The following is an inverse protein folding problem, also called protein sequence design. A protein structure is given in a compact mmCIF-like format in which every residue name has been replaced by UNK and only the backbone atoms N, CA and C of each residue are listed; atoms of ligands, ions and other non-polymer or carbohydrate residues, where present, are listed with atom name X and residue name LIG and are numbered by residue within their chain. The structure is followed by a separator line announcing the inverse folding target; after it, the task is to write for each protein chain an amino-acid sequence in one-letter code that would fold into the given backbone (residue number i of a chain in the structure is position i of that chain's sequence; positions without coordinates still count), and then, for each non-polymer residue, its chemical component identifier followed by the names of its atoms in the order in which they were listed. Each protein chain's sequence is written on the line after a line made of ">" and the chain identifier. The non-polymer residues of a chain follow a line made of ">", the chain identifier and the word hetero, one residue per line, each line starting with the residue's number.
data_IF_952675812284
#
_entry.id   IF_952675812284
#
_cell.length_a   1.000
_cell.length_b   1.000
_cell.length_c   1.000
_cell.angle_alpha   90.00
_cell.angle_beta   90.00
_cell.angle_gamma   90.00
#
_symmetry.space_group_name_H-M   'P 1'
#
loop_
_entity.id
_entity.type
_entity.pdbx_description
1 polymer ?
#
# COMPACT_ATOMS: atom_id res chain seq x y z
N UNK A 1 -0.15 11.69 -27.02
CA UNK A 1 -0.06 10.05 -26.36
C UNK A 1 1.04 9.74 -26.17
N UNK A 2 1.38 9.64 -25.23
CA UNK A 2 3.08 9.18 -24.63
C UNK A 2 3.11 7.01 -24.16
N UNK A 3 3.53 6.85 -25.10
CA UNK A 3 3.60 5.07 -24.70
C UNK A 3 4.71 5.17 -23.66
N UNK A 4 4.76 4.23 -23.02
CA UNK A 4 5.10 4.03 -21.78
C UNK A 4 6.50 3.39 -22.51
N UNK A 5 7.54 3.97 -21.72
CA UNK A 5 8.97 3.10 -22.46
C UNK A 5 8.65 1.93 -22.06
N UNK A 6 9.60 0.68 -22.77
CA UNK A 6 9.50 -0.73 -22.34
C UNK A 6 10.92 -0.48 -21.16
N UNK A 7 10.30 -1.63 -20.69
CA UNK A 7 11.23 -1.90 -19.22
C UNK A 7 12.50 -2.83 -20.17
N UNK A 8 13.68 -2.31 -18.71
CA UNK A 8 14.64 -2.87 -19.13
C UNK A 8 14.56 -4.25 -18.97
N UNK A 9 16.06 -5.38 -18.95
CA UNK A 9 15.73 -6.53 -19.03
C UNK A 9 15.92 -6.99 -17.39
N UNK A 10 16.47 -5.64 -16.18
CA UNK A 10 16.85 -6.19 -14.93
C UNK A 10 15.15 -5.77 -14.38
N UNK A 11 14.67 -4.96 -14.69
CA UNK A 11 13.17 -4.83 -14.43
C UNK A 11 12.29 -5.65 -14.60
N UNK A 12 12.46 -6.29 -15.75
CA UNK A 12 10.99 -7.41 -15.93
C UNK A 12 11.93 -8.80 -15.34
N UNK A 13 13.29 -8.79 -14.36
CA UNK A 13 13.73 -9.79 -13.77
C UNK A 13 13.28 -10.07 -12.53
N UNK A 14 13.51 -9.04 -11.71
CA UNK A 14 12.84 -8.66 -10.50
C UNK A 14 11.54 -8.60 -10.54
N UNK A 15 10.76 -8.80 -10.84
CA UNK A 15 9.11 -8.93 -11.19
C UNK A 15 9.08 -10.36 -11.66
N UNK A 16 10.01 -11.41 -11.93
CA UNK A 16 10.11 -12.78 -12.44
C UNK A 16 10.12 -13.47 -11.32
N UNK A 17 11.20 -13.15 -10.17
CA UNK A 17 11.47 -13.81 -8.92
C UNK A 17 10.26 -12.81 -7.94
N UNK A 18 9.75 -12.51 -7.75
CA UNK A 18 8.72 -11.83 -6.86
C UNK A 18 7.35 -12.46 -7.08
N UNK A 19 6.92 -13.16 -8.35
CA UNK A 19 5.91 -13.68 -8.98
C UNK A 19 6.11 -15.26 -8.67
N UNK A 20 7.24 -16.01 -8.40
CA UNK A 20 7.38 -17.02 -8.75
C UNK A 20 7.71 -17.58 -7.19
N UNK A 21 6.82 -18.30 -6.39
CA UNK A 21 7.23 -19.56 -5.81
C UNK A 21 8.32 -19.41 -4.43
N UNK A 22 7.19 -19.35 -3.38
CA UNK A 22 7.42 -19.02 -2.12
C UNK A 22 8.44 -20.79 -1.95
N UNK A 23 9.52 -20.97 -1.40
CA UNK A 23 10.10 -22.24 -0.50
C UNK A 23 11.52 -21.49 -0.19
N UNK A 24 12.05 -22.32 0.63
CA UNK A 24 13.10 -21.83 1.66
C UNK A 24 14.41 -21.25 0.72
N UNK A 25 14.31 -20.97 -0.78
CA UNK A 25 15.13 -20.25 -1.57
C UNK A 25 14.47 -18.94 -1.58
N UNK A 26 13.39 -18.03 -1.20
CA UNK A 26 12.72 -16.92 -1.50
C UNK A 26 13.26 -16.09 0.07
N UNK A 27 13.30 -16.83 1.46
CA UNK A 27 14.27 -16.31 2.14
C UNK A 27 15.68 -16.60 2.42
N UNK A 28 16.54 -17.31 1.57
CA UNK A 28 17.86 -17.00 1.33
C UNK A 28 18.04 -15.94 0.72
N UNK A 29 17.41 -15.80 -0.68
CA UNK A 29 17.46 -14.70 -1.50
C UNK A 29 17.23 -13.53 -0.88
N UNK A 30 16.50 -12.79 0.37
CA UNK A 30 16.72 -11.56 1.17
C UNK A 30 17.45 -11.84 1.53
N UNK A 31 18.92 -12.64 1.97
CA UNK A 31 19.83 -12.35 2.71
C UNK A 31 21.32 -12.19 1.82
N UNK A 32 20.87 -13.05 1.03
CA UNK A 32 22.03 -13.43 -0.23
C UNK A 32 21.95 -13.64 -1.71
N UNK A 33 21.29 -12.98 -3.00
CA UNK A 33 20.74 -13.68 -3.97
C UNK A 33 22.25 -14.85 -4.12
N UNK A 34 23.57 -14.60 -4.47
CA UNK A 34 24.30 -15.53 -4.83
C UNK A 34 24.24 -17.04 -3.75
N UNK A 35 24.67 -17.01 -2.54
CA UNK A 35 23.40 -17.86 -1.39
C UNK A 35 22.48 -18.50 -2.07
N UNK A 36 21.34 -17.95 -2.58
CA UNK A 36 20.51 -18.52 -3.12
C UNK A 36 20.32 -19.52 -4.70
N UNK A 37 21.02 -18.51 -5.31
CA UNK A 37 21.07 -19.18 -6.81
C UNK A 37 22.36 -19.90 -7.17
N UNK A 38 22.89 -20.13 -6.08
CA UNK A 38 24.66 -20.25 -6.98
C UNK A 38 25.80 -19.20 -6.89
N UNK A 39 27.20 -19.18 -6.67
CA UNK A 39 27.86 -18.11 -6.47
C UNK A 39 28.34 -17.30 -7.97
N UNK A 40 28.08 -16.17 -7.24
CA UNK A 40 28.23 -15.42 -8.92
C UNK A 40 27.55 -15.44 -9.88
N UNK A 41 25.92 -15.57 -9.32
CA UNK A 41 24.84 -15.42 -10.26
C UNK A 41 24.73 -14.29 -10.68
N UNK A 42 25.33 -12.88 -9.65
CA UNK A 42 25.25 -11.53 -10.07
C UNK A 42 26.47 -11.13 -9.43
N UNK A 43 26.77 -10.04 -10.08
CA UNK A 43 28.18 -8.98 -9.54
C UNK A 43 28.13 -8.98 -7.98
N UNK A 44 29.10 -8.79 -7.25
CA UNK A 44 29.22 -8.28 -5.92
C UNK A 44 28.07 -6.74 -5.54
N UNK A 45 28.62 -6.10 -6.16
CA UNK A 45 27.81 -4.83 -6.10
C UNK A 45 26.48 -4.45 -6.41
N UNK A 46 26.18 -5.74 -7.41
CA UNK A 46 24.51 -5.67 -7.60
C UNK A 46 23.70 -6.29 -6.07
N UNK A 47 24.90 -7.59 -5.63
CA UNK A 47 24.24 -8.23 -4.69
C UNK A 47 24.15 -7.16 -3.38
N UNK A 48 25.46 -6.63 -2.88
CA UNK A 48 25.14 -5.37 -1.99
C UNK A 48 23.83 -4.28 -2.42
N UNK A 49 23.24 -3.75 -3.39
CA UNK A 49 22.39 -2.75 -3.82
C UNK A 49 20.91 -3.67 -3.82
N UNK A 50 20.87 -4.97 -3.67
CA UNK A 50 19.92 -5.26 -3.61
C UNK A 50 19.21 -5.82 -1.73
N UNK A 51 20.41 -5.91 -1.09
CA UNK A 51 19.73 -6.07 0.71
C UNK A 51 19.02 -4.40 0.64
N UNK A 52 19.56 -3.27 0.08
CA UNK A 52 18.65 -1.98 0.20
C UNK A 52 17.93 -1.78 -0.64
N UNK A 53 17.37 -2.60 -1.36
CA UNK A 53 16.12 -2.48 -2.19
C UNK A 53 15.03 -3.24 -1.26
N UNK A 54 15.42 -4.19 -0.83
CA UNK A 54 14.56 -5.09 0.25
C UNK A 54 14.33 -4.44 1.92
N UNK A 55 15.11 -3.37 1.92
CA UNK A 55 15.10 -2.27 2.89
C UNK A 55 13.59 -1.14 3.22
N UNK A 56 13.74 -1.02 1.04
CA UNK A 56 12.65 -0.01 0.82
C UNK A 56 11.50 -1.07 0.36
N UNK A 57 11.37 -1.69 -0.23
CA UNK A 57 10.44 -2.95 -0.49
C UNK A 57 9.44 -3.02 0.60
N UNK A 58 10.04 -3.20 1.50
CA UNK A 58 9.10 -3.18 3.20
C UNK A 58 8.47 -2.07 3.20
N UNK A 59 8.14 -1.17 2.77
CA UNK A 59 8.32 0.45 3.49
C UNK A 59 7.09 0.92 2.44
N UNK A 60 6.80 0.32 1.16
CA UNK A 60 5.09 0.29 0.09
C UNK A 60 4.38 -0.49 0.84
N UNK A 61 4.72 -0.91 2.33
CA UNK A 61 3.60 -2.32 2.91
C UNK A 61 3.04 -1.04 4.15
N UNK A 62 2.61 0.01 3.41
CA UNK A 62 1.35 0.74 3.65
C UNK A 62 0.16 1.58 2.89
N UNK A 63 -0.26 0.02 2.55
CA UNK A 63 -2.03 0.23 1.80
C UNK A 63 -3.10 0.21 2.87
N UNK A 64 -3.82 1.16 2.62
CA UNK A 64 -5.03 1.22 3.79
C UNK A 64 -6.08 -0.09 3.01
N UNK A 65 -5.99 -0.56 4.37
CA UNK A 65 -6.24 -2.11 4.50
C UNK A 65 -7.73 -1.60 3.24
N UNK A 66 -7.55 -2.61 2.71
CA UNK A 66 -8.69 -3.40 1.41
C UNK A 66 -10.13 -3.70 1.34
N UNK A 67 -9.71 -4.34 2.86
CA UNK A 67 -10.76 -5.19 3.47
C UNK A 67 -12.58 -4.91 2.73
N UNK A 68 -13.29 -5.50 2.20
CA UNK A 68 -14.98 -5.09 1.57
C UNK A 68 -15.96 -4.01 2.61
N UNK A 69 -15.49 -4.87 4.07
CA UNK A 69 -16.26 -4.10 4.88
C UNK A 69 -16.26 -2.87 5.24
N UNK A 70 -14.91 -2.37 4.93
CA UNK A 70 -14.21 -0.90 5.33
C UNK A 70 -14.14 0.35 4.52
N UNK A 71 -14.96 0.05 3.34
CA UNK A 71 -15.30 0.82 1.99
C UNK A 71 -16.84 0.87 1.84
N UNK A 72 -16.72 2.05 0.83
CA UNK A 72 -17.91 2.39 0.40
C UNK A 72 -18.56 1.13 -0.78
N UNK A 73 -19.52 1.05 -1.31
CA UNK A 73 -19.79 0.08 -2.08
C UNK A 73 -18.93 0.35 -3.23
N UNK A 74 -18.66 1.91 -3.89
CA UNK A 74 -18.24 2.22 -5.21
C UNK A 74 -16.86 2.18 -5.11
N UNK A 75 -16.38 2.26 -3.76
CA UNK A 75 -14.62 1.98 -4.04
C UNK A 75 -14.52 0.37 -3.98
N UNK A 76 -15.25 -0.04 -3.20
CA UNK A 76 -15.33 -1.58 -3.19
C UNK A 76 -14.90 -2.49 -4.52
N UNK A 77 -16.02 -1.41 -5.24
CA UNK A 77 -16.06 -2.05 -7.03
C UNK A 77 -14.97 -2.02 -7.88
N UNK A 78 -13.94 -0.99 -7.63
CA UNK A 78 -12.86 -0.21 -8.49
C UNK A 78 -11.85 -1.42 -7.77
N UNK A 79 -11.59 -1.45 -6.37
CA UNK A 79 -10.57 -2.61 -5.54
C UNK A 79 -11.12 -3.89 -6.30
N UNK A 80 -12.15 -4.48 -6.68
CA UNK A 80 -12.54 -5.71 -7.09
C UNK A 80 -12.07 -5.61 -8.77
N UNK A 81 -12.07 -4.27 -9.61
CA UNK A 81 -11.82 -4.01 -11.15
C UNK A 81 -10.35 -4.43 -10.97
N UNK A 82 -9.49 -3.57 -10.28
CA UNK A 82 -8.01 -3.50 -9.95
C UNK A 82 -7.93 -5.10 -9.93
N UNK A 83 -8.12 -5.65 -8.51
CA UNK A 83 -7.66 -6.86 -8.14
C UNK A 83 -7.67 -7.63 -9.03
N UNK A 84 -8.71 -7.72 -10.15
CA UNK A 84 -9.14 -8.55 -11.52
C UNK A 84 -7.89 -8.07 -12.43
N UNK A 85 -7.64 -6.92 -12.63
CA UNK A 85 -6.84 -6.63 -13.78
C UNK A 85 -5.86 -7.24 -13.29
N UNK A 86 -5.31 -7.10 -12.01
CA UNK A 86 -3.62 -7.78 -11.57
C UNK A 86 -3.58 -8.95 -11.66
N UNK A 87 -4.97 -9.77 -11.66
CA UNK A 87 -4.56 -11.63 -12.11
C UNK A 87 -5.04 -12.05 -13.29
N UNK A 88 -5.65 -11.27 -13.68
CA UNK A 88 -5.36 -10.98 -15.42
C UNK A 88 -3.80 -10.37 -16.18
N UNK A 89 -3.55 -9.76 -15.25
CA UNK A 89 -2.53 -9.11 -16.05
C UNK A 89 -1.02 -9.01 -15.01
N UNK A 90 -0.68 -10.46 -14.89
CA UNK A 90 0.17 -10.77 -13.64
C UNK A 90 1.58 -9.99 -13.79
N UNK A 91 2.30 -9.84 -15.02
CA UNK A 91 3.09 -9.20 -15.06
C UNK A 91 3.01 -7.85 -16.27
N UNK A 92 1.93 -7.24 -17.16
CA UNK A 92 1.35 -6.03 -17.56
C UNK A 92 0.93 -5.00 -16.58
N UNK A 93 0.85 -5.82 -15.30
CA UNK A 93 0.24 -4.90 -14.22
C UNK A 93 1.38 -3.43 -13.63
N UNK A 94 2.63 -3.93 -14.04
CA UNK A 94 3.98 -3.49 -13.59
C UNK A 94 4.45 -2.68 -14.48
N UNK A 95 3.65 -2.64 -15.92
CA UNK A 95 4.14 -1.68 -17.11
C UNK A 95 2.96 -0.70 -17.46
N UNK A 96 1.90 -0.75 -16.25
CA UNK A 96 1.01 0.19 -16.08
C UNK A 96 -0.43 -0.35 -16.83
N UNK A 97 -0.77 -1.29 -17.15
CA UNK A 97 -1.81 -1.81 -17.99
C UNK A 97 -3.03 -1.69 -16.84
N UNK A 98 -2.74 -1.52 -15.83
CA UNK A 98 -4.24 -1.50 -14.33
C UNK A 98 -4.26 0.14 -14.07
N UNK A 99 -3.22 0.66 -14.47
CA UNK A 99 -2.67 2.29 -14.01
C UNK A 99 -4.33 2.87 -13.80
N UNK A 100 -4.64 3.32 -14.72
CA UNK A 100 -6.25 3.61 -15.21
C UNK A 100 -6.94 3.19 -13.78
N UNK A 101 -7.20 2.04 -13.45
CA UNK A 101 -8.40 1.26 -12.08
C UNK A 101 -7.40 1.88 -10.62
N UNK A 102 -6.12 1.70 -11.32
CA UNK A 102 -5.40 2.60 -10.14
C UNK A 102 -5.67 3.45 -9.21
N UNK A 103 -5.54 4.49 -10.19
CA UNK A 103 -6.02 5.74 -10.21
C UNK A 103 -6.81 6.05 -9.65
N UNK A 104 -7.83 5.38 -10.30
CA UNK A 104 -9.66 5.46 -9.96
C UNK A 104 -9.64 5.17 -8.86
N UNK A 105 -9.55 4.58 -8.46
CA UNK A 105 -9.46 3.75 -6.75
C UNK A 105 -8.63 4.27 -6.00
N UNK A 106 -7.34 5.08 -6.35
CA UNK A 106 -6.72 6.06 -5.11
C UNK A 106 -7.76 7.34 -4.82
N UNK A 107 -8.06 7.85 -6.18
CA UNK A 107 -9.06 8.82 -5.71
C UNK A 107 -10.05 8.48 -5.19
N UNK A 108 -10.95 7.23 -4.70
CA UNK A 108 -11.80 7.13 -3.84
C UNK A 108 -11.79 6.92 -2.70
N UNK A 109 -10.39 6.36 -2.73
CA UNK A 109 -9.89 5.82 -1.18
C UNK A 109 -9.41 7.07 -0.76
N UNK A 110 -9.30 8.25 -1.40
CA UNK A 110 -8.61 9.17 -0.68
C UNK A 110 -9.91 10.10 -0.42
N UNK A 111 -11.32 10.49 -0.92
CA UNK A 111 -12.52 10.84 -0.99
C UNK A 111 -12.69 10.39 0.46
N UNK A 112 -12.69 9.21 0.71
CA UNK A 112 -13.59 8.36 1.90
C UNK A 112 -13.03 8.69 3.16
N UNK A 113 -11.25 9.15 2.99
CA UNK A 113 -10.45 9.04 3.87
C UNK A 113 -10.93 11.11 4.19
N UNK A 114 -11.24 11.66 3.55
CA UNK A 114 -11.76 13.13 3.64
C UNK A 114 -12.85 12.98 4.12
N UNK A 115 -13.78 12.68 3.94
CA UNK A 115 -14.94 12.30 4.58
C UNK A 115 -15.16 11.70 5.85
N UNK A 116 -14.08 10.34 6.21
CA UNK A 116 -13.94 10.31 7.73
C UNK A 116 -13.48 10.98 8.63
N UNK A 117 -12.39 11.79 7.95
CA UNK A 117 -11.45 12.75 8.84
C UNK A 117 -12.32 14.12 9.10
N UNK A 118 -13.38 14.37 8.02
CA UNK A 118 -14.16 15.29 8.29
C UNK A 118 -15.46 14.94 10.02
N UNK A 119 -16.17 13.73 9.41
CA UNK A 119 -17.08 13.15 10.49
C UNK A 119 -16.43 13.29 11.88
N UNK A 120 -14.68 12.81 12.12
CA UNK A 120 -14.43 12.34 13.42
C UNK A 120 -13.71 13.91 13.73
N UNK A 121 -13.38 14.54 13.09
CA UNK A 121 -13.08 15.58 13.30
C UNK A 121 -14.67 16.70 14.21
N UNK A 122 -15.53 16.61 13.88
CA UNK A 122 -16.72 17.19 13.74
C UNK A 122 -17.13 16.16 15.51
N UNK A 123 -17.15 15.13 15.53
CA UNK A 123 -18.09 14.09 16.36
C UNK A 123 -16.57 14.77 17.74
N UNK A 124 -15.29 14.72 17.27
CA UNK A 124 -14.43 15.20 18.15
C UNK A 124 -14.57 16.80 19.13
N UNK A 125 -15.08 17.52 18.22
CA UNK A 125 -15.34 19.19 18.82
C UNK A 125 -16.46 19.04 19.40
N UNK A 126 -17.59 18.20 19.37
CA UNK A 126 -19.06 18.09 19.90
C UNK A 126 -18.55 17.28 21.58
N UNK A 127 -17.72 15.95 21.37
CA UNK A 127 -17.15 15.64 22.43
C UNK A 127 -16.50 17.04 23.49
N UNK A 128 -15.67 17.58 22.76
CA UNK A 128 -14.61 18.42 23.56
C UNK A 128 -15.93 19.42 24.23
N UNK A 129 -16.88 19.76 23.77
CA UNK A 129 -17.69 20.60 24.02
C UNK A 129 -18.36 20.23 25.29
N UNK A 130 -19.37 18.87 25.28
CA UNK A 130 -20.20 18.46 26.17
C UNK A 130 -18.52 18.49 27.49
N UNK A 131 -17.60 18.46 27.35
CA UNK A 131 -16.38 17.90 28.59
C UNK A 131 -16.67 19.15 28.87
N UNK A 132 -16.19 20.26 28.31
CA UNK A 132 -16.33 21.70 28.97
C UNK A 132 -17.20 21.62 29.74
N UNK A 133 -18.51 21.81 29.42
CA UNK A 133 -20.09 22.36 29.83
C UNK A 133 -19.84 21.49 31.15
N UNK A 134 -19.77 19.76 31.08
CA UNK A 134 -19.97 19.32 32.47
C UNK A 134 -18.57 20.02 33.48
N UNK A 135 -17.22 20.16 33.41
CA UNK A 135 -16.51 21.15 33.80
C UNK A 135 -17.09 22.35 34.73
N UNK A 136 -17.76 23.16 33.32
CA UNK A 136 -18.39 24.29 34.01
C UNK A 136 -19.83 23.75 35.39
N UNK A 137 -20.34 23.08 34.94
CA UNK A 137 -21.40 22.56 35.60
C UNK A 137 -21.16 22.00 37.11
N UNK A 138 -19.82 21.67 36.76
CA UNK A 138 -19.55 20.97 38.24
C UNK A 138 -19.14 21.86 39.10
N UNK A 139 -17.74 23.21 38.71
CA UNK A 139 -17.31 24.06 38.77
C UNK A 139 -18.10 24.55 40.17
N UNK A 140 -19.84 25.00 39.16
CA UNK A 140 -21.20 25.80 39.58
C UNK A 140 -21.26 25.82 41.43
N UNK A 141 -21.74 23.53 40.97
CA UNK A 141 -21.78 22.96 41.98
C UNK A 141 -21.05 22.92 43.34
N UNK A 142 -19.52 23.41 43.37
CA UNK A 142 -18.89 23.38 44.19
C UNK A 142 -18.91 24.27 45.04
N UNK A 143 -19.25 26.02 44.33
CA UNK A 143 -19.20 27.03 44.64
C UNK A 143 -20.80 27.09 45.29
N UNK A 144 -21.54 26.34 45.55
CA UNK A 144 -22.86 26.94 45.93
C UNK A 144 -22.85 25.60 47.20
#
# INVERSE_FOLDING_TARGET
>A
MNQPYPLTKEQVRLLLLYDFRIEKKAANSIADINTAFGPDTVSKSTAYDWTYVLSYWFYEVMHPDLSPHLHSPECNTLIAELQKCHKENKFKKYFGVCNRLDTAMNRCLKEELEQNRRRNNALALQRRQIVLERQKTQNMKEKT
#
